data_IF_998620281787
#
_entry.id   IF_998620281787
#
_cell.length_a   1.000
_cell.length_b   1.000
_cell.length_c   1.000
_cell.angle_alpha   90.00
_cell.angle_beta   90.00
_cell.angle_gamma   90.00
#
_symmetry.space_group_name_H-M   'P 1'
#
loop_
_entity.id
_entity.type
_entity.pdbx_description
1 polymer ?
#
# COMPACT_ATOMS: atom_id res chain seq x y z
N UNK A 1 3.28 28.20 -86.78
CA UNK A 1 3.74 26.95 -87.71
C UNK A 1 4.42 25.62 -86.91
N UNK A 2 4.40 25.36 -86.08
CA UNK A 2 3.70 24.19 -86.64
C UNK A 2 4.96 23.02 -86.66
N UNK A 3 4.76 22.10 -86.10
CA UNK A 3 4.22 21.55 -85.06
C UNK A 3 5.24 19.92 -84.63
N UNK A 4 5.31 19.58 -83.85
CA UNK A 4 5.59 17.83 -83.71
C UNK A 4 6.87 17.27 -83.69
N UNK A 5 7.75 16.39 -82.92
CA UNK A 5 7.06 15.39 -82.33
C UNK A 5 8.48 14.52 -81.35
N UNK A 6 8.15 14.05 -80.61
CA UNK A 6 8.37 12.41 -79.66
C UNK A 6 10.00 12.30 -80.49
N UNK A 7 10.18 11.92 -78.89
CA UNK A 7 11.23 10.45 -78.64
C UNK A 7 12.67 10.64 -78.02
N UNK A 8 12.24 10.54 -76.58
CA UNK A 8 12.25 9.03 -75.86
C UNK A 8 14.15 9.60 -75.63
N UNK A 9 14.39 9.57 -74.53
CA UNK A 9 15.72 8.69 -73.39
C UNK A 9 15.60 9.50 -72.14
N UNK A 10 15.21 8.58 -71.32
CA UNK A 10 16.33 8.13 -70.21
C UNK A 10 17.19 9.40 -69.38
N UNK A 11 17.26 8.97 -68.33
CA UNK A 11 17.79 8.82 -67.57
C UNK A 11 17.68 9.48 -65.71
N UNK A 12 17.48 8.48 -64.82
CA UNK A 12 17.65 8.22 -63.07
C UNK A 12 17.37 8.80 -61.81
N UNK A 13 16.70 8.19 -61.43
CA UNK A 13 16.00 9.00 -60.35
C UNK A 13 17.66 8.58 -59.17
N UNK A 14 17.41 9.58 -58.06
CA UNK A 14 18.43 9.02 -56.47
C UNK A 14 17.01 9.20 -55.91
N UNK A 15 16.33 7.54 -55.99
CA UNK A 15 15.68 7.24 -54.39
C UNK A 15 16.64 6.66 -53.63
N UNK A 16 17.54 7.47 -52.85
CA UNK A 16 18.53 7.25 -51.52
C UNK A 16 18.34 7.66 -50.40
N UNK A 17 17.02 7.77 -50.05
CA UNK A 17 16.62 8.77 -48.57
C UNK A 17 14.79 8.32 -47.99
N UNK A 18 14.61 6.91 -48.86
CA UNK A 18 13.46 6.39 -48.17
C UNK A 18 13.78 4.79 -47.51
N UNK A 19 15.05 4.33 -47.17
CA UNK A 19 15.35 2.89 -46.77
C UNK A 19 16.19 3.10 -45.23
N UNK A 20 15.47 4.49 -44.20
CA UNK A 20 16.36 4.39 -43.10
C UNK A 20 14.99 4.73 -42.37
N UNK A 21 14.06 4.72 -42.52
CA UNK A 21 12.90 4.73 -41.70
C UNK A 21 12.10 3.84 -41.73
N UNK A 22 12.07 2.83 -42.02
CA UNK A 22 11.38 1.24 -41.84
C UNK A 22 12.28 0.25 -40.86
N UNK A 23 13.39 0.62 -40.18
CA UNK A 23 14.33 -0.14 -39.44
C UNK A 23 14.00 -0.25 -38.27
N UNK A 24 13.32 1.41 -38.20
CA UNK A 24 12.96 1.49 -36.67
C UNK A 24 11.45 1.09 -36.62
N UNK A 25 10.96 0.97 -36.82
CA UNK A 25 9.15 0.33 -36.44
C UNK A 25 9.44 -0.60 -36.16
N UNK A 26 10.44 -1.68 -36.35
CA UNK A 26 9.80 -3.27 -36.00
C UNK A 26 11.19 -3.54 -35.25
N UNK A 27 11.85 -2.88 -34.06
CA UNK A 27 12.73 -3.32 -33.02
C UNK A 27 12.34 -2.63 -31.71
N UNK A 28 10.88 -2.04 -31.81
CA UNK A 28 10.16 -1.32 -30.32
C UNK A 28 9.40 -2.27 -30.05
N UNK A 29 8.94 -3.56 -30.65
CA UNK A 29 8.01 -4.61 -29.92
C UNK A 29 8.41 -5.83 -29.53
N UNK A 30 9.35 -5.64 -28.50
CA UNK A 30 10.47 -6.93 -27.85
C UNK A 30 10.91 -6.16 -26.78
N UNK A 31 10.47 -4.81 -26.20
CA UNK A 31 11.05 -4.31 -24.89
C UNK A 31 10.05 -4.64 -23.42
N UNK A 32 10.25 -6.01 -23.13
CA UNK A 32 9.22 -6.06 -21.72
C UNK A 32 8.05 -6.21 -21.61
N UNK A 33 7.42 -6.59 -22.00
CA UNK A 33 6.05 -7.28 -20.62
C UNK A 33 6.54 -7.28 -19.35
N UNK A 34 6.65 -6.06 -18.59
CA UNK A 34 7.18 -6.69 -17.59
C UNK A 34 6.02 -7.88 -16.95
N UNK A 35 6.67 -8.73 -16.67
CA UNK A 35 6.20 -9.88 -16.00
C UNK A 35 5.44 -9.08 -14.34
N UNK A 36 3.77 -9.49 -14.72
CA UNK A 36 2.97 -8.51 -13.87
C UNK A 36 3.34 -9.73 -12.94
N UNK A 37 4.47 -10.30 -12.14
CA UNK A 37 4.12 -10.90 -10.73
C UNK A 37 3.07 -10.01 -10.03
N UNK A 38 1.85 -10.39 -10.09
CA UNK A 38 0.55 -9.44 -9.41
C UNK A 38 1.31 -9.54 -8.17
N UNK A 39 1.58 -8.50 -7.51
CA UNK A 39 1.66 -8.15 -6.39
C UNK A 39 0.87 -8.26 -5.46
N UNK A 40 0.60 -8.90 -4.38
CA UNK A 40 -0.33 -8.77 -3.04
C UNK A 40 -0.39 -7.67 -2.59
N UNK A 41 -1.68 -6.42 -2.65
CA UNK A 41 -1.34 -5.28 -2.06
C UNK A 41 -1.65 -5.59 -0.52
N UNK A 42 -1.38 -5.20 0.73
CA UNK A 42 -1.83 -5.08 1.65
C UNK A 42 -2.72 -4.02 2.11
N UNK A 43 -4.04 -3.82 2.99
CA UNK A 43 -4.76 -2.73 2.89
C UNK A 43 -5.07 -3.04 4.30
N UNK A 44 -5.08 -1.68 5.34
CA UNK A 44 -5.28 -1.46 6.72
C UNK A 44 -6.87 -0.92 6.12
N UNK A 45 -7.92 -1.54 6.88
CA UNK A 45 -9.47 -0.41 7.18
C UNK A 45 -9.32 -0.11 8.66
N UNK A 46 -8.88 1.17 8.80
CA UNK A 46 -9.44 1.31 10.25
C UNK A 46 -11.14 2.07 10.24
N UNK A 47 -11.79 1.65 11.27
CA UNK A 47 -13.36 2.12 11.65
C UNK A 47 -13.05 2.06 13.02
N UNK A 48 -13.82 3.49 12.82
CA UNK A 48 -14.26 4.68 14.22
C UNK A 48 -15.90 4.61 14.43
N UNK A 49 -15.86 4.11 15.28
CA UNK A 49 -17.36 4.22 15.99
C UNK A 49 -17.76 5.56 16.76
N UNK A 50 -18.75 6.40 16.67
CA UNK A 50 -18.83 7.37 17.94
C UNK A 50 -20.09 7.08 18.47
N UNK A 51 -20.72 8.05 19.60
CA UNK A 51 -21.67 7.67 20.27
C UNK A 51 -23.30 7.99 19.29
N UNK A 52 -22.92 8.78 18.80
CA UNK A 52 -24.16 8.89 18.15
C UNK A 52 -24.71 7.88 16.71
N UNK A 53 -23.66 6.95 16.71
CA UNK A 53 -23.95 5.87 15.35
C UNK A 53 -22.76 6.30 14.74
N UNK A 54 -22.02 7.75 14.77
CA UNK A 54 -21.37 7.73 13.61
C UNK A 54 -20.16 6.82 13.21
N UNK A 55 -20.22 6.43 12.20
CA UNK A 55 -18.71 6.01 11.30
C UNK A 55 -17.86 6.64 10.38
N UNK A 56 -16.71 6.65 10.68
CA UNK A 56 -15.65 6.75 10.08
C UNK A 56 -14.98 5.67 9.87
N UNK A 57 -14.19 5.11 8.23
CA UNK A 57 -13.58 4.77 7.92
C UNK A 57 -12.79 5.41 7.11
N UNK A 58 -11.23 4.28 7.14
CA UNK A 58 -10.73 4.99 6.13
C UNK A 58 -9.61 3.51 5.58
N UNK A 59 -9.18 3.80 4.46
CA UNK A 59 -8.61 2.81 3.71
C UNK A 59 -7.10 3.12 3.67
N UNK A 60 -6.08 2.36 4.57
CA UNK A 60 -4.91 3.17 4.14
C UNK A 60 -3.74 1.42 3.73
N UNK A 61 -2.91 2.33 2.48
CA UNK A 61 -2.13 1.05 1.97
C UNK A 61 -1.38 0.58 3.23
N UNK A 62 -0.85 -0.86 3.20
CA UNK A 62 0.35 -0.52 3.66
C UNK A 62 1.78 -1.39 3.39
N UNK A 63 2.52 -0.40 3.96
CA UNK A 63 3.78 -0.76 2.87
C UNK A 63 5.24 -1.81 3.83
N UNK A 64 5.70 -2.73 3.57
CA UNK A 64 6.56 -3.57 4.19
C UNK A 64 7.48 -3.32 4.59
N UNK A 65 8.13 -3.53 6.08
CA UNK A 65 9.19 -3.06 6.71
C UNK A 65 10.17 -4.09 6.77
N UNK A 66 11.04 -3.91 5.36
CA UNK A 66 12.34 -5.54 5.29
C UNK A 66 13.30 -5.72 6.19
N UNK A 67 13.89 -4.73 7.30
CA UNK A 67 14.49 -4.24 8.19
C UNK A 67 13.53 -4.03 9.46
N UNK A 68 12.37 -4.46 9.47
CA UNK A 68 11.97 -4.04 11.11
C UNK A 68 11.60 -2.50 11.30
N UNK A 69 11.46 -1.76 11.90
CA UNK A 69 11.19 -0.56 12.66
C UNK A 69 12.48 -0.09 12.58
N UNK A 70 13.55 -0.37 12.15
CA UNK A 70 14.89 0.71 11.30
C UNK A 70 14.85 1.05 10.64
N UNK A 71 13.92 0.39 9.30
CA UNK A 71 13.53 0.86 8.18
C UNK A 71 12.40 1.98 8.59
N UNK A 72 11.91 2.53 9.10
CA UNK A 72 10.81 3.60 8.99
C UNK A 72 11.71 4.64 9.34
N UNK A 73 10.90 6.01 8.86
CA UNK A 73 11.33 7.19 8.41
C UNK A 73 10.42 8.01 8.90
N UNK A 74 10.86 9.19 8.79
CA UNK A 74 10.10 10.42 9.15
C UNK A 74 9.31 10.82 10.59
N UNK A 75 8.31 10.75 10.68
CA UNK A 75 7.18 10.72 11.74
C UNK A 75 7.01 9.79 12.34
N UNK A 76 6.22 8.30 11.90
CA UNK A 76 6.50 6.64 12.30
C UNK A 76 7.85 6.44 13.22
N UNK A 77 9.30 6.91 12.95
CA UNK A 77 10.21 6.71 13.65
C UNK A 77 10.43 7.78 14.92
N UNK A 78 10.11 9.17 14.66
CA UNK A 78 9.92 9.62 15.52
C UNK A 78 9.24 9.36 16.73
N UNK A 79 7.86 8.84 16.31
CA UNK A 79 7.21 7.86 17.56
C UNK A 79 7.68 6.96 18.18
N UNK A 80 8.00 6.22 17.67
CA UNK A 80 8.62 4.93 17.88
C UNK A 80 10.04 5.21 18.47
N UNK A 81 10.30 6.22 18.66
CA UNK A 81 11.88 6.71 19.52
C UNK A 81 11.26 7.31 20.54
N UNK A 82 10.61 7.93 20.80
CA UNK A 82 9.50 8.47 21.72
C UNK A 82 8.85 7.59 22.93
N UNK A 83 8.29 6.69 22.05
CA UNK A 83 7.58 5.61 22.90
C UNK A 83 8.90 4.72 23.77
N UNK A 84 9.43 4.45 22.83
CA UNK A 84 10.66 3.44 23.48
C UNK A 84 12.02 4.32 23.04
N UNK A 85 12.67 4.74 24.01
CA UNK A 85 13.96 5.35 24.14
C UNK A 85 15.20 4.49 23.84
N UNK A 86 14.66 2.91 24.14
CA UNK A 86 15.61 2.22 24.42
C UNK A 86 15.34 0.87 23.36
N UNK A 87 15.63 0.38 22.54
CA UNK A 87 15.76 -1.00 21.61
C UNK A 87 15.11 -2.04 22.69
N UNK A 88 15.99 -2.06 24.06
CA UNK A 88 15.12 -3.20 24.73
C UNK A 88 14.26 -3.51 25.04
N UNK A 89 13.08 -2.48 25.08
CA UNK A 89 11.79 -2.40 25.41
C UNK A 89 10.42 -2.76 24.30
N UNK A 90 11.02 -2.66 23.33
CA UNK A 90 10.54 -3.15 22.30
C UNK A 90 9.42 -4.51 22.60
N UNK A 91 8.80 -4.67 21.87
CA UNK A 91 7.43 -5.20 22.16
C UNK A 91 7.98 -6.72 21.29
N UNK A 92 7.94 -7.95 21.65
CA UNK A 92 8.13 -8.79 20.60
C UNK A 92 8.03 -8.95 19.43
N UNK A 93 6.62 -8.60 18.70
CA UNK A 93 6.62 -7.87 17.28
C UNK A 93 7.25 -7.31 16.52
N UNK A 94 7.87 -6.41 17.21
CA UNK A 94 8.79 -5.55 16.52
C UNK A 94 10.29 -5.90 16.27
N UNK A 95 10.46 -7.01 17.28
CA UNK A 95 12.11 -7.97 16.78
C UNK A 95 12.28 -9.16 16.21
N UNK A 96 11.20 -9.95 16.76
CA UNK A 96 10.24 -11.62 16.23
C UNK A 96 10.95 -11.64 14.49
N UNK A 97 11.80 -12.68 13.83
CA UNK A 97 11.35 -13.04 13.23
C UNK A 97 9.66 -14.04 12.53
N UNK A 98 9.31 -13.92 13.39
CA UNK A 98 8.16 -15.17 13.53
C UNK A 98 6.83 -13.91 12.74
N UNK A 99 7.33 -11.99 12.84
CA UNK A 99 6.09 -11.22 12.04
C UNK A 99 6.73 -10.60 10.85
N UNK A 100 6.04 -10.12 9.92
CA UNK A 100 6.02 -9.51 8.55
C UNK A 100 5.75 -8.12 9.63
N UNK A 101 6.16 -7.24 9.27
CA UNK A 101 5.81 -5.32 9.41
C UNK A 101 5.74 -4.80 8.37
N UNK A 102 4.84 -3.74 8.73
CA UNK A 102 4.21 -2.73 8.23
C UNK A 102 3.98 -1.40 8.93
N UNK A 103 4.18 -0.64 7.82
CA UNK A 103 3.85 1.06 7.82
C UNK A 103 2.73 1.25 7.13
N UNK A 104 1.48 2.22 7.45
CA UNK A 104 0.55 2.81 6.56
C UNK A 104 1.48 3.62 5.68
N UNK A 105 1.25 3.57 4.31
CA UNK A 105 1.29 4.85 3.64
C UNK A 105 1.25 5.93 4.15
N UNK A 106 -0.33 6.29 4.54
CA UNK A 106 -0.54 7.75 5.28
C UNK A 106 -0.43 7.75 6.92
N UNK A 107 1.20 8.40 7.00
CA UNK A 107 1.41 8.59 8.59
C UNK A 107 0.61 8.66 9.62
N UNK A 108 -0.54 9.52 9.35
CA UNK A 108 -1.65 10.05 10.38
C UNK A 108 -3.13 10.15 9.90
N UNK A 109 -4.29 9.69 10.98
CA UNK A 109 -5.67 10.34 10.64
C UNK A 109 -6.20 10.98 11.28
N UNK A 110 -7.19 12.00 10.93
CA UNK A 110 -7.63 12.82 11.87
C UNK A 110 -8.64 11.74 12.55
N UNK A 111 -8.39 11.86 14.01
CA UNK A 111 -9.42 10.80 15.10
C UNK A 111 -10.80 11.61 14.94
N UNK A 112 -11.63 11.02 15.52
CA UNK A 112 -12.76 11.57 15.41
C UNK A 112 -12.90 12.32 17.11
N UNK A 113 -13.65 13.03 17.15
CA UNK A 113 -13.70 13.42 18.83
C UNK A 113 -14.47 12.44 19.88
N UNK A 114 -15.15 11.94 19.07
CA UNK A 114 -16.26 10.86 20.44
C UNK A 114 -16.10 9.40 19.87
N UNK A 115 -14.87 8.88 19.36
CA UNK A 115 -14.61 7.32 19.27
C UNK A 115 -15.52 6.51 20.74
N UNK A 116 -16.00 5.82 19.92
CA UNK A 116 -16.55 4.67 21.70
C UNK A 116 -16.02 3.23 20.98
N UNK A 117 -15.70 3.40 19.62
CA UNK A 117 -14.87 2.24 19.45
C UNK A 117 -14.32 1.95 18.06
N UNK A 118 -13.10 1.07 18.15
CA UNK A 118 -12.05 0.86 16.76
C UNK A 118 -12.17 -0.15 16.26
N UNK A 119 -12.45 -0.48 15.16
CA UNK A 119 -12.38 -1.48 14.38
C UNK A 119 -11.04 -2.04 13.08
N UNK A 120 -10.21 -2.66 13.33
CA UNK A 120 -9.15 -3.20 12.50
C UNK A 120 -9.61 -4.23 11.36
N UNK A 121 -9.28 -3.65 10.04
CA UNK A 121 -9.53 -4.94 9.45
C UNK A 121 -8.42 -5.17 8.25
N UNK A 122 -7.60 -5.99 7.90
CA UNK A 122 -6.74 -6.60 7.10
C UNK A 122 -7.41 -7.15 6.05
N UNK A 123 -7.02 -6.19 5.03
CA UNK A 123 -7.47 -6.85 3.35
C UNK A 123 -6.69 -6.61 2.35
N UNK A 124 -6.28 -8.10 1.96
CA UNK A 124 -5.46 -8.35 0.49
C UNK A 124 -6.52 -7.74 -0.67
N UNK A 125 -5.46 -7.40 -1.50
CA UNK A 125 -5.94 -6.67 -3.35
C UNK A 125 -4.71 -7.27 -3.85
N UNK A 126 -5.84 -8.25 -4.92
CA UNK A 126 -4.75 -9.01 -5.73
C UNK A 126 -5.77 -9.26 -6.98
N UNK A 127 -5.64 -8.50 -8.26
CA UNK A 127 -6.44 -8.88 -9.31
C UNK A 127 -7.53 -7.96 -9.96
N UNK A 128 -7.42 -7.38 -8.74
CA UNK A 128 -8.77 -5.68 -8.60
C UNK A 128 -9.93 -6.15 -7.55
N UNK A 129 -9.88 -7.72 -6.97
CA UNK A 129 -10.47 -7.93 -5.79
C UNK A 129 -9.82 -7.49 -4.64
N UNK A 130 -11.03 -7.66 -3.56
CA UNK A 130 -9.94 -7.31 -2.01
C UNK A 130 -10.73 -8.63 -1.17
N UNK A 131 -10.28 -8.63 -0.49
CA UNK A 131 -10.39 -10.09 -0.06
C UNK A 131 -10.14 -9.74 1.77
N UNK A 132 -10.90 -9.67 3.10
CA UNK A 132 -10.60 -9.40 3.91
C UNK A 132 -9.96 -11.25 5.11
N UNK A 133 -9.03 -10.70 5.65
CA UNK A 133 -8.32 -11.91 6.34
C UNK A 133 -8.21 -11.79 7.19
N UNK A 134 -8.35 -10.75 8.06
CA UNK A 134 -8.23 -10.33 9.22
C UNK A 134 -9.45 -9.30 10.12
N UNK A 135 -9.64 -9.38 11.18
CA UNK A 135 -10.62 -8.82 11.90
C UNK A 135 -10.47 -8.52 13.84
N UNK A 136 -9.65 -7.65 13.81
CA UNK A 136 -9.51 -6.81 15.65
C UNK A 136 -10.43 -5.90 16.14
N UNK A 137 -11.52 -6.14 16.79
CA UNK A 137 -11.97 -5.27 17.62
C UNK A 137 -11.28 -4.63 18.84
N UNK A 138 -10.96 -3.56 18.79
CA UNK A 138 -10.18 -2.68 19.74
C UNK A 138 -10.11 -2.53 20.96
N UNK A 139 -11.89 -2.57 21.12
CA UNK A 139 -12.46 -2.49 22.66
C UNK A 139 -12.86 -3.93 23.62
N UNK A 140 -12.01 -4.93 23.17
CA UNK A 140 -12.47 -6.27 23.97
C UNK A 140 -10.58 -6.46 23.99
N UNK A 141 -9.97 -5.64 24.75
CA UNK A 141 -9.12 -5.94 25.27
C UNK A 141 -9.02 -7.73 26.28
N UNK A 142 -9.08 -8.94 25.86
CA UNK A 142 -9.16 -10.41 26.46
C UNK A 142 -9.21 -11.29 25.53
N UNK A 143 -8.74 -11.26 24.03
CA UNK A 143 -8.94 -12.39 23.59
C UNK A 143 -7.35 -12.69 23.66
N UNK A 144 -6.44 -12.99 24.35
CA UNK A 144 -5.57 -14.11 24.10
C UNK A 144 -6.10 -15.88 23.64
N UNK A 145 -6.47 -15.91 22.14
CA UNK A 145 -6.60 -16.47 21.18
C UNK A 145 -6.16 -16.50 20.31
N UNK A 146 -4.54 -18.08 20.59
CA UNK A 146 -4.01 -18.22 19.46
C UNK A 146 -3.65 -17.68 18.56
N UNK A 147 -2.89 -17.24 17.90
CA UNK A 147 -1.70 -16.92 16.70
C UNK A 147 -2.39 -16.19 15.90
N UNK A 148 -2.98 -15.21 15.52
CA UNK A 148 -3.77 -15.08 14.81
C UNK A 148 -4.49 -13.80 14.94
N UNK A 149 -3.52 -12.76 15.33
CA UNK A 149 -3.81 -11.09 15.59
C UNK A 149 -3.54 -10.28 14.75
N UNK A 150 -4.14 -9.28 14.45
CA UNK A 150 -3.17 -7.62 14.02
C UNK A 150 -2.68 -7.12 15.12
N UNK A 151 -1.01 -7.41 15.49
CA UNK A 151 -0.28 -6.26 16.33
C UNK A 151 -0.59 -4.92 16.11
N UNK A 152 -0.54 -4.23 16.43
CA UNK A 152 -0.83 -2.70 15.95
C UNK A 152 -0.20 -1.95 17.34
N UNK A 153 0.93 -1.19 17.30
CA UNK A 153 1.46 0.10 17.82
C UNK A 153 0.57 1.46 17.30
N UNK A 154 -0.07 1.81 18.43
CA UNK A 154 -0.78 3.39 18.21
C UNK A 154 -0.48 4.37 18.56
N UNK A 155 -0.13 5.80 18.40
CA UNK A 155 0.45 6.78 18.84
C UNK A 155 -0.99 7.94 18.26
N UNK A 156 -1.42 8.58 19.55
CA UNK A 156 -2.43 9.33 19.40
C UNK A 156 -2.03 10.82 20.14
N UNK A 157 -2.20 12.14 19.54
CA UNK A 157 -1.11 13.40 19.59
C UNK A 157 -2.47 14.39 18.67
N UNK A 158 -1.96 15.46 19.68
CA UNK A 158 -2.64 17.15 19.35
C UNK A 158 -2.08 17.28 18.21
N UNK A 159 -2.66 17.26 16.66
CA UNK A 159 -1.77 18.27 15.72
C UNK A 159 -2.55 20.11 15.40
N UNK A 160 -1.49 20.64 15.21
CA UNK A 160 -2.45 21.85 14.51
C UNK A 160 -1.90 22.31 13.69
N UNK A 161 -2.80 21.71 12.35
CA UNK A 161 -2.57 21.83 10.82
C UNK A 161 -2.52 23.38 11.05
N UNK A 162 -1.35 24.29 10.14
CA UNK A 162 -0.58 26.02 9.88
C UNK A 162 -1.78 26.68 9.81
N UNK A 163 -2.72 25.98 8.70
CA UNK A 163 -4.29 26.94 8.48
C UNK A 163 -5.14 26.43 9.82
N UNK A 164 -5.40 25.32 10.15
CA UNK A 164 -6.02 24.90 11.46
C UNK A 164 -5.67 25.91 12.51
N UNK A 165 -4.37 26.18 12.65
CA UNK A 165 -4.11 26.79 13.94
C UNK A 165 -4.68 28.67 13.90
N UNK A 166 -4.12 28.90 12.20
CA UNK A 166 -4.62 29.76 12.42
C UNK A 166 -6.37 30.10 12.62
N UNK A 167 -6.95 29.20 12.66
CA UNK A 167 -8.62 29.14 12.98
C UNK A 167 -8.58 28.73 14.68
N UNK A 168 -7.15 28.55 15.42
CA UNK A 168 -7.57 28.14 16.96
C UNK A 168 -7.98 26.77 17.14
N UNK A 169 -7.69 26.04 15.65
CA UNK A 169 -8.27 24.81 16.00
C UNK A 169 -7.31 23.78 16.02
N UNK A 170 -7.36 22.83 17.08
CA UNK A 170 -6.27 21.53 17.37
C UNK A 170 -7.07 20.29 16.90
N UNK A 171 -6.41 19.86 15.99
CA UNK A 171 -7.24 18.61 15.64
C UNK A 171 -6.41 17.17 15.99
N UNK A 172 -7.47 16.21 17.19
CA UNK A 172 -6.92 15.04 17.43
C UNK A 172 -6.08 14.13 16.11
N UNK A 173 -4.97 13.77 16.08
CA UNK A 173 -4.21 12.67 15.31
C UNK A 173 -4.13 11.61 16.22
N UNK A 174 -4.32 10.32 15.14
CA UNK A 174 -3.54 9.01 15.18
C UNK A 174 -2.94 8.42 14.25
N UNK A 175 -1.84 7.69 14.65
CA UNK A 175 -0.75 7.25 13.83
C UNK A 175 -0.72 5.63 14.38
N UNK A 176 -0.41 4.60 13.25
CA UNK A 176 -0.46 3.46 12.96
C UNK A 176 0.80 2.96 13.25
N UNK A 177 1.59 3.59 13.91
CA UNK A 177 3.58 3.34 12.80
C UNK A 177 4.01 1.93 12.56
N UNK A 178 3.42 0.60 13.29
CA UNK A 178 3.60 -0.81 12.92
C UNK A 178 2.29 -1.51 13.20
N UNK A 179 2.20 -2.35 11.82
CA UNK A 179 1.02 -2.84 12.23
C UNK A 179 1.75 -4.39 11.48
N UNK A 180 1.89 -5.45 12.41
CA UNK A 180 3.06 -6.55 12.67
C UNK A 180 1.77 -7.71 12.60
N UNK A 181 1.89 -8.27 11.63
CA UNK A 181 1.12 -9.81 11.10
C UNK A 181 2.01 -11.01 11.05
N UNK A 182 1.00 -12.32 11.88
CA UNK A 182 2.17 -13.97 11.92
C UNK A 182 2.88 -13.99 10.51
N UNK A 183 3.61 -14.51 10.86
CA UNK A 183 4.14 -14.51 9.09
C UNK A 183 3.95 -15.74 8.41
N UNK A 184 3.69 -16.66 9.39
CA UNK A 184 3.38 -18.58 9.46
C UNK A 184 1.80 -18.04 8.64
N UNK A 185 0.93 -17.07 9.37
CA UNK A 185 -0.42 -16.70 8.72
C UNK A 185 -0.50 -16.20 7.69
N UNK A 186 0.26 -15.04 6.86
CA UNK A 186 0.50 -14.35 5.81
C UNK A 186 0.68 -15.09 4.77
N UNK A 187 1.84 -16.16 4.86
CA UNK A 187 2.55 -17.24 4.23
C UNK A 187 0.95 -18.14 3.86
N UNK A 188 0.55 -18.56 4.48
CA UNK A 188 -0.78 -18.90 4.17
C UNK A 188 -1.45 -18.63 3.62
N UNK A 189 -2.49 -17.50 3.88
CA UNK A 189 -3.20 -16.53 2.92
C UNK A 189 -2.58 -16.56 2.03
N UNK A 190 -1.30 -15.88 1.39
CA UNK A 190 -0.96 -15.87 0.35
C UNK A 190 -0.48 -16.92 -0.77
N UNK A 191 -0.48 -17.90 -0.16
CA UNK A 191 -0.14 -19.13 -0.75
C UNK A 191 -1.78 -19.66 -1.22
N UNK A 192 -2.71 -19.64 -0.48
CA UNK A 192 -4.28 -19.83 -1.18
C UNK A 192 -4.81 -19.02 -1.87
N UNK A 193 -4.49 -17.29 -1.82
CA UNK A 193 -4.86 -16.82 -2.83
C UNK A 193 -4.29 -16.78 -4.20
N UNK A 194 -2.87 -17.15 -4.23
CA UNK A 194 -2.63 -17.13 -5.19
C UNK A 194 -2.56 -18.73 -5.86
N UNK A 195 -2.74 -19.47 -5.16
CA UNK A 195 -2.85 -20.88 -5.87
C UNK A 195 -4.64 -21.34 -6.38
N UNK A 196 -5.76 -20.41 -5.88
CA UNK A 196 -6.95 -20.69 -6.49
C UNK A 196 -7.69 -19.20 -6.12
N UNK A 197 -7.41 -18.20 -6.81
CA UNK A 197 -7.87 -16.94 -6.48
C UNK A 197 -9.35 -17.03 -6.96
N UNK A 198 -10.51 -17.43 -7.89
CA UNK A 198 -11.22 -17.96 -7.64
C UNK A 198 -12.37 -18.36 -6.73
N UNK A 199 -11.48 -19.16 -6.04
CA UNK A 199 -12.07 -19.79 -4.74
C UNK A 199 -11.99 -19.34 -3.46
N UNK A 200 -10.84 -18.61 -3.74
CA UNK A 200 -10.58 -17.76 -2.10
C UNK A 200 -11.52 -16.52 -2.19
N UNK A 201 -12.25 -16.50 -0.67
CA UNK A 201 -12.86 -15.81 -0.02
C UNK A 201 -12.51 -15.30 1.02
N UNK A 202 -11.54 -14.96 1.45
CA UNK A 202 -10.76 -14.32 2.31
C UNK A 202 -10.76 -15.54 3.82
N UNK A 203 -10.41 -14.93 4.74
CA UNK A 203 -10.31 -15.49 6.25
C UNK A 203 -11.27 -14.42 6.88
N UNK A 204 -12.45 -15.48 7.73
CA UNK A 204 -13.46 -14.71 8.80
C UNK A 204 -13.17 -15.26 10.14
#
# INVERSE_FOLDING_TARGET
MDSTECGHDEEHQPARKRQRLSAVAEAEQQQQQPQHQEDIEHILYVRWHGNAGQTKLNRVGLSRLDNGVDSLKDLPKELIDSQYPSSRDFPDYFTSADYVRFTPQVECLVLPGDVVRTELRLALSYQGWEYTVLKKDNSLSNSSGGGQEIQVMTAEFMGSDPFMALLGLRMALIAYPVVALSKAFLDDVHQRLLTAPDAFKGIL
#
